data_IF_772576767870
#
_entry.id   IF_772576767870
#
_cell.length_a   1.000
_cell.length_b   1.000
_cell.length_c   1.000
_cell.angle_alpha   90.00
_cell.angle_beta   90.00
_cell.angle_gamma   90.00
#
_symmetry.space_group_name_H-M   'P 1'
#
loop_
_entity.id
_entity.type
_entity.pdbx_description
1 polymer ?
#
# COMPACT_ATOMS: atom_id res chain seq x y z
N UNK A 1 19.44 -5.13 0.69
CA UNK A 1 18.22 -4.36 0.70
C UNK A 1 18.08 -3.26 0.54
N UNK A 2 17.07 -2.47 -0.54
CA UNK A 2 17.45 -0.89 -1.18
C UNK A 2 16.38 -0.13 -0.06
N UNK A 3 16.59 0.66 -0.15
CA UNK A 3 16.35 1.74 0.90
C UNK A 3 14.90 2.04 -0.02
N UNK A 4 14.13 2.77 0.93
CA UNK A 4 12.73 3.35 0.19
C UNK A 4 12.66 4.73 1.03
N UNK A 5 12.41 5.73 0.11
CA UNK A 5 12.41 6.73 0.71
C UNK A 5 11.01 7.91 0.66
N UNK A 6 10.61 8.42 1.74
CA UNK A 6 9.23 8.92 2.28
C UNK A 6 10.02 10.61 2.51
N UNK A 7 8.71 11.66 2.39
CA UNK A 7 9.17 12.79 2.72
C UNK A 7 10.00 12.28 4.75
N UNK A 8 11.34 13.98 4.22
CA UNK A 8 11.90 13.83 5.61
C UNK A 8 10.87 14.17 6.95
N UNK A 9 10.29 14.65 6.80
CA UNK A 9 9.00 15.02 7.58
C UNK A 9 7.61 14.69 7.27
N UNK A 10 6.88 13.40 7.86
CA UNK A 10 5.82 12.50 7.78
C UNK A 10 4.63 13.77 7.84
N UNK A 11 4.22 13.83 6.21
CA UNK A 11 3.26 14.49 6.14
C UNK A 11 2.25 14.21 5.01
N UNK A 12 0.89 14.43 4.84
CA UNK A 12 0.36 13.51 3.59
C UNK A 12 0.47 14.64 2.36
N UNK A 13 1.60 13.94 1.62
CA UNK A 13 1.98 14.77 0.25
C UNK A 13 0.64 15.76 -0.49
N UNK A 14 -0.73 15.03 -0.66
CA UNK A 14 -1.36 15.91 -1.61
C UNK A 14 -2.05 16.92 -0.47
N UNK A 15 -1.70 17.54 0.71
CA UNK A 15 -2.55 18.22 1.47
C UNK A 15 -1.26 19.23 1.59
N UNK A 16 0.10 19.48 1.17
CA UNK A 16 1.22 19.93 1.26
C UNK A 16 1.75 21.09 0.12
N UNK A 17 1.96 22.26 0.20
CA UNK A 17 2.41 23.00 -0.93
C UNK A 17 3.40 22.13 -1.34
N UNK A 18 3.70 22.13 -2.71
CA UNK A 18 4.54 21.41 -3.43
C UNK A 18 6.01 21.64 -3.44
N UNK A 19 6.29 22.78 -3.58
CA UNK A 19 7.72 22.77 -2.70
C UNK A 19 8.52 22.75 -1.83
N UNK A 20 7.44 22.63 -0.78
CA UNK A 20 7.52 21.90 0.52
C UNK A 20 7.60 20.76 -0.15
N UNK A 21 6.99 20.33 -0.50
CA UNK A 21 7.26 18.28 -0.44
C UNK A 21 8.64 18.16 -1.29
N UNK A 22 8.88 19.08 -1.98
CA UNK A 22 10.42 18.13 -2.82
C UNK A 22 10.80 18.76 -2.08
N UNK A 23 10.98 20.33 -1.12
CA UNK A 23 12.09 20.18 -0.34
C UNK A 23 12.46 19.00 0.74
N UNK A 24 11.52 18.60 1.45
CA UNK A 24 10.99 17.00 2.51
C UNK A 24 12.03 16.18 1.84
N UNK A 25 11.40 16.12 0.63
CA UNK A 25 11.86 14.65 -0.23
C UNK A 25 13.30 14.95 -0.32
N UNK A 26 13.88 15.73 -1.23
CA UNK A 26 15.14 15.98 -1.15
C UNK A 26 15.77 16.01 0.34
N UNK A 27 15.61 16.51 1.02
CA UNK A 27 16.10 16.43 2.42
C UNK A 27 16.48 14.97 2.95
N UNK A 28 15.40 13.99 2.42
CA UNK A 28 15.29 12.87 2.68
C UNK A 28 16.53 11.94 1.84
N UNK A 29 16.21 12.28 0.54
CA UNK A 29 17.32 11.44 0.06
C UNK A 29 18.55 11.32 0.35
N UNK A 30 19.29 13.04 0.20
CA UNK A 30 20.04 13.76 0.93
C UNK A 30 20.62 12.85 2.07
N UNK A 31 19.76 12.79 2.82
CA UNK A 31 20.33 12.08 4.47
C UNK A 31 20.16 10.32 3.96
N UNK A 32 19.72 10.13 3.49
CA UNK A 32 19.80 8.25 2.87
C UNK A 32 21.29 8.07 2.60
N UNK A 33 21.85 9.00 1.39
CA UNK A 33 22.90 9.23 0.73
C UNK A 33 24.14 9.16 1.74
N UNK A 34 24.01 10.36 2.82
CA UNK A 34 25.08 10.51 3.88
C UNK A 34 25.19 9.61 4.43
N UNK A 35 23.84 8.78 5.07
CA UNK A 35 24.11 8.06 6.33
C UNK A 35 23.86 6.59 6.20
N UNK A 36 23.59 6.22 4.96
CA UNK A 36 23.44 4.75 3.90
C UNK A 36 24.32 4.58 3.01
N UNK A 37 25.26 5.79 2.61
CA UNK A 37 25.77 5.53 1.29
C UNK A 37 24.78 5.10 -0.15
N UNK A 38 23.52 4.74 0.09
CA UNK A 38 22.94 4.95 -1.21
C UNK A 38 21.74 5.66 -1.33
N UNK A 39 21.53 6.58 -2.08
CA UNK A 39 20.17 7.13 -2.77
C UNK A 39 19.19 6.25 -3.22
N UNK A 40 18.57 6.25 -2.57
CA UNK A 40 17.11 5.53 -2.56
C UNK A 40 16.22 6.10 -4.17
N UNK A 41 15.69 5.29 -4.62
CA UNK A 41 15.26 5.41 -6.10
C UNK A 41 13.93 4.65 -6.17
N UNK A 42 13.45 4.38 -5.14
CA UNK A 42 11.83 3.55 -4.57
C UNK A 42 11.18 4.89 -3.49
N UNK A 43 10.23 5.45 -3.84
CA UNK A 43 9.49 6.12 -3.11
C UNK A 43 8.38 5.31 -2.49
N UNK A 44 7.97 5.70 -1.47
CA UNK A 44 6.60 5.85 -0.14
C UNK A 44 6.06 7.05 0.18
N UNK A 45 4.88 6.94 -0.10
CA UNK A 45 3.81 8.14 0.03
C UNK A 45 3.06 7.92 1.82
N UNK A 46 3.72 8.63 2.40
CA UNK A 46 3.13 8.28 3.59
C UNK A 46 1.41 8.31 3.45
N UNK A 47 0.55 8.04 4.43
CA UNK A 47 -0.72 7.75 4.89
C UNK A 47 -1.38 7.74 3.64
N UNK A 48 -0.76 6.79 2.33
CA UNK A 48 -1.48 6.63 1.30
C UNK A 48 -1.94 7.84 0.68
N UNK A 49 -1.90 9.19 0.63
CA UNK A 49 -2.47 10.20 0.09
C UNK A 49 -2.34 10.56 -1.02
N UNK A 50 -2.97 10.88 -1.74
CA UNK A 50 -3.47 10.57 -3.72
C UNK A 50 -3.67 12.46 -3.83
N UNK A 51 -3.04 12.87 -4.52
CA UNK A 51 -3.74 13.67 -6.03
C UNK A 51 -2.93 13.35 -7.07
N UNK A 52 -3.43 14.71 -8.18
CA UNK A 52 -2.61 14.25 -9.48
C UNK A 52 -0.94 14.64 -8.81
N UNK A 53 -0.74 15.46 -8.16
CA UNK A 53 0.81 16.32 -8.18
C UNK A 53 1.37 14.87 -7.48
N UNK A 54 0.74 13.56 -7.11
CA UNK A 54 1.96 13.02 -6.30
C UNK A 54 3.24 12.64 -6.71
N UNK A 55 2.81 11.79 -8.15
CA UNK A 55 3.44 11.20 -9.41
C UNK A 55 4.65 12.21 -9.62
N UNK A 56 3.83 13.66 -10.02
CA UNK A 56 4.70 14.66 -10.69
C UNK A 56 6.19 14.95 -9.75
N UNK A 57 5.37 14.95 -8.28
CA UNK A 57 6.46 15.52 -7.29
C UNK A 57 7.65 14.71 -6.75
N UNK A 58 7.24 13.39 -6.71
CA UNK A 58 7.65 12.26 -6.68
C UNK A 58 9.26 12.35 -7.88
N UNK A 59 9.24 12.44 -9.28
CA UNK A 59 9.32 12.09 -10.29
C UNK A 59 10.46 13.61 -9.94
N UNK A 60 9.91 14.63 -9.87
CA UNK A 60 11.15 15.62 -9.97
C UNK A 60 11.94 15.45 -8.83
N UNK A 61 11.59 14.70 -7.39
CA UNK A 61 12.53 14.62 -6.77
C UNK A 61 13.72 13.94 -6.55
N UNK A 62 13.31 12.74 -7.92
CA UNK A 62 14.29 11.93 -8.37
C UNK A 62 14.10 10.68 -8.44
N UNK A 63 13.13 9.86 -7.74
CA UNK A 63 12.56 9.02 -7.70
C UNK A 63 11.81 8.41 -8.83
N UNK A 64 12.28 7.14 -9.20
CA UNK A 64 12.13 6.41 -10.32
C UNK A 64 10.57 5.51 -9.67
N UNK A 65 10.64 5.00 -9.25
CA UNK A 65 9.33 4.38 -8.96
C UNK A 65 9.08 4.96 -7.54
N UNK A 66 7.40 4.68 -7.17
CA UNK A 66 6.56 5.14 -6.70
C UNK A 66 5.96 3.85 -6.11
N UNK A 67 5.70 3.43 -4.18
CA UNK A 67 5.30 2.37 -3.60
C UNK A 67 3.52 3.31 -3.43
N UNK A 68 2.61 2.29 -3.85
CA UNK A 68 1.16 3.19 -3.36
C UNK A 68 -0.15 2.16 -2.87
N UNK A 69 -1.02 2.88 -2.05
CA UNK A 69 -2.06 2.38 -2.09
C UNK A 69 -2.81 2.18 -2.99
N UNK A 70 -3.18 0.61 -3.33
CA UNK A 70 -4.53 0.52 -4.07
C UNK A 70 -5.76 1.08 -4.40
N UNK A 71 -6.12 0.94 -3.45
CA UNK A 71 -7.21 1.74 -2.89
C UNK A 71 -7.90 3.05 -3.35
N UNK A 72 -7.04 3.56 -2.79
CA UNK A 72 -6.93 5.20 -3.09
C UNK A 72 -7.04 5.16 -4.33
N UNK A 73 -6.05 4.28 -5.54
CA UNK A 73 -6.49 4.75 -6.61
C UNK A 73 -7.40 3.79 -7.45
N UNK A 74 -7.58 3.14 -6.94
CA UNK A 74 -9.17 1.85 -7.10
C UNK A 74 -10.34 3.25 -7.31
N UNK A 75 -10.56 3.45 -6.09
CA UNK A 75 -11.47 4.74 -5.85
C UNK A 75 -11.86 6.37 -6.43
N UNK A 76 -10.47 6.11 -7.38
CA UNK A 76 -10.83 7.42 -8.30
C UNK A 76 -11.21 6.96 -9.68
N UNK A 77 -11.87 5.72 -9.50
CA UNK A 77 -12.97 5.33 -10.60
C UNK A 77 -14.13 5.21 -10.23
N UNK A 78 -15.52 6.49 -10.84
CA UNK A 78 -16.57 6.70 -10.35
C UNK A 78 -17.24 5.06 -10.68
N UNK A 79 -17.10 4.15 -11.70
CA UNK A 79 -17.66 2.88 -11.62
C UNK A 79 -17.37 1.89 -10.69
N UNK A 80 -16.11 2.08 -9.72
CA UNK A 80 -15.66 1.65 -8.85
C UNK A 80 -16.48 1.84 -7.64
N UNK A 81 -16.05 3.17 -7.36
CA UNK A 81 -17.04 4.06 -6.39
C UNK A 81 -18.97 3.50 -5.75
N UNK A 82 -19.14 3.35 -7.17
CA UNK A 82 -20.93 3.28 -7.60
C UNK A 82 -20.87 1.75 -7.07
N UNK A 83 -20.31 0.77 -7.39
CA UNK A 83 -20.40 -0.68 -7.64
C UNK A 83 -20.01 -1.38 -5.72
N UNK A 84 -19.36 -0.82 -5.28
CA UNK A 84 -18.63 -0.93 -4.11
C UNK A 84 -19.37 0.03 -2.87
N UNK A 85 -20.02 1.56 -3.28
CA UNK A 85 -20.57 1.71 -2.41
C UNK A 85 -19.76 2.82 -1.74
N UNK A 86 -18.50 2.23 -1.98
CA UNK A 86 -17.56 3.18 -0.82
C UNK A 86 -16.86 4.28 -1.82
N UNK A 87 -16.53 5.53 -0.79
CA UNK A 87 -16.34 6.64 -1.62
C UNK A 87 -14.64 6.86 -0.75
N UNK A 88 -14.36 8.20 -0.75
CA UNK A 88 -13.07 8.32 -0.57
C UNK A 88 -12.63 8.10 1.09
N UNK A 89 -14.06 7.68 1.71
CA UNK A 89 -13.37 6.92 3.10
C UNK A 89 -13.33 5.87 3.28
N UNK A 90 -12.37 5.39 3.01
CA UNK A 90 -11.35 4.12 2.74
C UNK A 90 -11.49 3.62 4.26
N UNK A 91 -12.67 2.66 5.15
CA UNK A 91 -12.52 2.19 6.41
C UNK A 91 -11.86 0.58 6.23
N UNK A 92 -10.96 0.09 5.56
CA UNK A 92 -10.28 -0.68 5.60
C UNK A 92 -9.96 -1.31 7.04
N UNK A 93 -9.24 -0.11 7.48
CA UNK A 93 -9.23 -0.25 8.84
C UNK A 93 -10.23 -0.64 10.21
N UNK A 94 -11.46 -0.29 9.82
CA UNK A 94 -12.21 -0.24 10.72
C UNK A 94 -13.85 -1.77 10.16
N UNK A 95 -13.63 -2.11 8.98
CA UNK A 95 -14.20 -3.28 8.72
C UNK A 95 -14.27 -4.26 8.04
N UNK A 96 -14.07 -5.29 8.34
CA UNK A 96 -14.10 -6.46 7.48
C UNK A 96 -14.44 -6.50 6.20
N UNK A 97 -16.11 -6.31 6.44
CA UNK A 97 -16.91 -6.70 5.11
C UNK A 97 -16.43 -5.32 4.27
N UNK A 98 -16.03 -4.47 4.43
CA UNK A 98 -15.57 -3.12 3.59
C UNK A 98 -14.35 -3.76 2.51
N UNK A 99 -13.55 -4.09 3.57
CA UNK A 99 -11.72 -4.28 3.02
C UNK A 99 -11.66 -5.49 1.73
N UNK A 100 -12.93 -5.99 1.78
CA UNK A 100 -12.91 -7.08 0.45
C UNK A 100 -13.53 -6.36 -1.14
N UNK A 101 -13.93 -4.79 -1.02
CA UNK A 101 -15.08 -5.04 -1.86
C UNK A 101 -14.47 -4.19 -2.96
N UNK A 102 -13.02 -4.11 -3.01
CA UNK A 102 -12.72 -3.39 -4.14
C UNK A 102 -12.04 -4.50 -4.94
N UNK A 103 -11.79 -5.26 -4.26
CA UNK A 103 -11.23 -6.48 -4.77
C UNK A 103 -11.80 -7.66 -5.31
N UNK A 104 -12.93 -7.75 -4.85
CA UNK A 104 -13.98 -8.76 -4.87
C UNK A 104 -14.37 -8.23 -6.49
N UNK A 105 -14.93 -6.55 -6.62
CA UNK A 105 -15.20 -6.14 -7.66
C UNK A 105 -14.48 -6.02 -9.02
N UNK A 106 -13.06 -6.01 -8.98
CA UNK A 106 -12.09 -5.87 -9.83
C UNK A 106 -11.47 -7.38 -9.75
N UNK A 107 -11.54 -8.59 -9.77
CA UNK A 107 -11.31 -9.84 -9.66
C UNK A 107 -11.56 -10.82 -10.58
N UNK A 108 -12.81 -10.30 -11.33
CA UNK A 108 -13.48 -10.46 -12.78
C UNK A 108 -13.22 -9.73 -13.71
N UNK A 109 -12.39 -8.46 -13.33
CA UNK A 109 -12.04 -7.24 -14.72
C UNK A 109 -10.73 -7.08 -14.66
N UNK A 110 -10.33 -7.93 -15.53
CA UNK A 110 -8.66 -7.71 -16.15
C UNK A 110 -7.87 -6.45 -15.98
N UNK A 111 -8.90 -5.37 -16.44
CA UNK A 111 -8.71 -3.65 -16.90
C UNK A 111 -8.50 -3.21 -15.91
N UNK A 112 -8.87 -3.62 -14.67
CA UNK A 112 -8.64 -3.30 -13.22
C UNK A 112 -7.42 -4.08 -12.63
N UNK A 113 -7.93 -5.15 -12.42
CA UNK A 113 -6.85 -6.08 -12.10
C UNK A 113 -5.25 -6.21 -12.25
N UNK A 114 -4.98 -6.11 -13.43
CA UNK A 114 -3.95 -5.98 -13.80
C UNK A 114 -2.78 -4.64 -13.10
N UNK A 115 -3.77 -3.23 -12.68
CA UNK A 115 -3.15 -2.34 -11.70
C UNK A 115 -2.41 -3.16 -10.45
N UNK A 116 -3.40 -4.04 -9.71
CA UNK A 116 -2.82 -4.66 -8.65
C UNK A 116 -2.11 -5.52 -8.74
N UNK A 117 -1.59 -5.99 -9.81
CA UNK A 117 -0.79 -7.01 -9.95
C UNK A 117 0.94 -6.61 -10.81
N UNK A 118 0.46 -5.70 -11.54
CA UNK A 118 1.49 -5.34 -12.44
C UNK A 118 2.27 -3.95 -12.20
N UNK A 119 3.29 -3.32 -12.20
CA UNK A 119 3.71 -2.41 -12.22
C UNK A 119 3.27 -1.61 -13.20
N UNK A 120 2.55 -0.19 -12.98
CA UNK A 120 1.98 0.70 -13.65
C UNK A 120 2.78 2.35 -14.68
N UNK A 121 2.06 2.47 -15.07
CA UNK A 121 3.38 4.22 -15.57
C UNK A 121 2.80 5.11 -15.80
N UNK A 122 2.81 6.01 -14.84
CA UNK A 122 1.92 7.29 -14.54
C UNK A 122 2.72 7.71 -16.36
N UNK A 123 1.90 9.14 -16.36
CA UNK A 123 2.39 10.11 -17.57
C UNK A 123 3.57 10.79 -17.63
N UNK A 124 4.08 10.88 -16.09
CA UNK A 124 5.33 11.70 -16.46
C UNK A 124 6.18 10.57 -16.38
N UNK A 125 6.16 9.61 -16.71
CA UNK A 125 7.11 8.05 -16.63
C UNK A 125 7.55 7.75 -14.95
N UNK A 126 6.77 8.15 -14.14
CA UNK A 126 6.61 7.59 -13.23
C UNK A 126 6.58 6.09 -12.71
N UNK A 127 7.41 5.01 -12.10
CA UNK A 127 6.98 3.54 -12.31
C UNK A 127 5.73 3.61 -10.83
N UNK A 128 4.66 3.41 -10.72
CA UNK A 128 3.69 3.23 -9.63
C UNK A 128 3.78 1.65 -9.87
N UNK A 129 3.76 0.97 -8.04
CA UNK A 129 3.46 -0.13 -7.76
C UNK A 129 2.38 -0.15 -6.18
N UNK A 130 1.28 -0.78 -6.29
CA UNK A 130 0.22 -0.99 -6.13
C UNK A 130 0.14 -2.14 -5.17
N UNK A 131 0.24 -1.45 -3.54
CA UNK A 131 0.12 -2.30 -2.66
C UNK A 131 -1.56 -2.83 -2.36
N UNK A 132 -2.31 -4.27 -1.71
CA UNK A 132 -3.18 -4.22 -1.73
C UNK A 132 -3.57 -4.20 0.23
N UNK A 133 -4.39 -2.97 0.35
CA UNK A 133 -4.47 -2.60 1.47
C UNK A 133 -5.56 -3.53 2.25
N UNK A 134 -6.50 -4.56 1.20
CA UNK A 134 -7.02 -5.97 1.71
C UNK A 134 -5.69 -6.94 2.71
N UNK A 135 -5.04 -7.22 1.32
CA UNK A 135 -3.87 -8.30 1.90
C UNK A 135 -2.78 -7.92 2.84
N UNK A 136 -2.52 -6.77 2.96
CA UNK A 136 -1.54 -5.89 4.36
C UNK A 136 -2.43 -5.89 5.37
N UNK A 137 -3.58 -5.39 5.36
CA UNK A 137 -4.27 -5.32 6.64
C UNK A 137 -4.62 -6.74 6.95
N UNK A 138 -4.92 -7.62 6.56
CA UNK A 138 -5.50 -9.24 6.73
C UNK A 138 -4.17 -9.92 7.77
N UNK A 139 -2.88 -9.85 6.35
CA UNK A 139 -1.73 -10.16 7.33
C UNK A 139 -1.58 -9.22 8.20
N UNK A 140 -1.38 -8.20 8.70
CA UNK A 140 -1.11 -7.40 9.88
C UNK A 140 -2.03 -7.66 11.13
N UNK A 141 -3.56 -8.05 10.81
CA UNK A 141 -4.32 -8.58 12.00
C UNK A 141 -4.53 -9.56 12.27
N UNK A 142 -3.90 -10.67 11.67
CA UNK A 142 -3.52 -11.72 11.42
C UNK A 142 -1.97 -11.80 12.69
N UNK A 143 -0.98 -11.32 12.28
CA UNK A 143 0.50 -11.30 12.79
C UNK A 143 -0.34 -10.50 14.35
N UNK A 144 -0.69 -9.49 14.37
CA UNK A 144 -1.37 -8.64 15.89
C UNK A 144 -2.04 -9.36 16.54
N UNK A 145 -2.63 -10.68 16.32
CA UNK A 145 -3.73 -11.55 17.00
C UNK A 145 -4.78 -10.46 17.44
N UNK A 146 -4.87 -9.09 16.59
CA UNK A 146 -6.03 -8.65 16.78
C UNK A 146 -7.42 -8.50 16.83
N UNK A 147 -8.17 -8.23 18.20
CA UNK A 147 -9.29 -8.19 18.24
C UNK A 147 -9.81 -6.95 18.88
N UNK A 148 -8.89 -5.90 19.18
CA UNK A 148 -9.53 -4.92 19.71
C UNK A 148 -9.58 -3.90 18.95
N UNK A 149 -11.15 -2.93 19.04
CA UNK A 149 -10.99 -1.81 18.81
C UNK A 149 -12.07 -2.03 17.03
N UNK A 150 -11.92 -2.47 16.74
CA UNK A 150 -11.62 -2.64 15.13
C UNK A 150 -12.49 -3.73 13.95
N UNK A 151 -12.21 -4.88 15.34
CA UNK A 151 -12.57 -6.21 15.31
C UNK A 151 -13.14 -6.70 15.40
N UNK A 152 -14.51 -7.43 15.88
CA UNK A 152 -14.96 -8.42 16.21
C UNK A 152 -14.63 -9.70 16.40
N UNK A 153 -14.20 -10.61 15.82
CA UNK A 153 -13.37 -11.74 15.00
C UNK A 153 -11.77 -11.60 14.99
N UNK A 154 -11.35 -12.82 15.18
CA UNK A 154 -9.93 -13.03 14.90
C UNK A 154 -9.79 -13.42 13.56
N UNK A 155 -8.37 -12.94 12.91
CA UNK A 155 -8.23 -13.87 11.16
C UNK A 155 -7.61 -15.28 11.95
N UNK A 156 -7.92 -15.90 11.30
CA UNK A 156 -7.19 -17.12 10.97
C UNK A 156 -6.20 -17.41 9.81
N UNK A 157 -5.15 -18.17 10.17
CA UNK A 157 -4.31 -18.92 8.75
C UNK A 157 -5.06 -19.36 8.05
N UNK A 158 -5.92 -19.96 8.51
CA UNK A 158 -6.69 -20.72 6.94
C UNK A 158 -7.50 -19.41 5.93
N UNK A 159 -8.08 -18.36 6.89
CA UNK A 159 -8.69 -17.35 5.79
C UNK A 159 -7.33 -16.86 5.13
N UNK A 160 -6.71 -16.30 5.99
CA UNK A 160 -5.29 -15.53 4.57
C UNK A 160 -4.85 -16.78 3.67
N UNK A 161 -4.53 -18.28 4.00
CA UNK A 161 -4.31 -19.35 3.22
C UNK A 161 -5.25 -19.27 2.31
N UNK A 162 -6.69 -19.26 2.31
CA UNK A 162 -8.07 -19.13 1.40
C UNK A 162 -8.04 -18.20 0.45
N UNK A 163 -7.53 -16.87 1.15
CA UNK A 163 -7.94 -15.69 0.10
C UNK A 163 -6.74 -15.75 -0.43
N UNK A 164 -5.25 -16.01 -0.04
CA UNK A 164 -3.54 -16.42 -1.22
C UNK A 164 -3.92 -17.08 -2.17
N UNK A 165 -5.20 -18.20 -1.89
CA UNK A 165 -5.39 -19.75 -3.47
C UNK A 165 -5.97 -18.48 -4.13
N UNK A 166 -7.37 -17.89 -3.69
CA UNK A 166 -8.49 -17.29 -4.62
C UNK A 166 -7.56 -16.50 -5.68
N UNK A 167 -6.71 -15.36 -4.85
CA UNK A 167 -6.18 -14.34 -5.57
C UNK A 167 -5.12 -15.25 -6.42
N UNK A 168 -4.45 -16.27 -6.24
CA UNK A 168 -3.11 -16.90 -7.21
C UNK A 168 -4.56 -17.54 -8.35
N UNK A 169 -5.76 -18.16 -8.13
CA UNK A 169 -6.36 -18.73 -9.18
C UNK A 169 -6.90 -17.48 -9.98
N UNK A 170 -7.37 -16.22 -9.44
CA UNK A 170 -7.52 -15.04 -10.54
C UNK A 170 -6.60 -14.30 -11.01
N UNK A 171 -5.19 -14.43 -10.20
CA UNK A 171 -3.87 -13.83 -11.06
C UNK A 171 -3.48 -14.97 -12.02
N UNK A 172 -3.78 -16.52 -11.93
CA UNK A 172 -2.84 -17.01 -12.61
C UNK A 172 -2.86 -17.13 -13.95
N UNK A 173 -3.62 -16.42 -14.56
CA UNK A 173 -3.60 -15.98 -16.12
C UNK A 173 -2.95 -14.74 -16.56
N UNK A 174 -2.48 -14.21 -15.64
CA UNK A 174 -1.63 -12.57 -16.26
C UNK A 174 -0.71 -12.47 -16.27
N UNK A 175 -0.08 -13.83 -16.15
CA UNK A 175 1.43 -14.11 -15.98
C UNK A 175 2.21 -13.93 -14.56
N UNK A 176 3.26 -13.34 -14.75
CA UNK A 176 4.32 -13.04 -13.19
C UNK A 176 3.72 -11.90 -12.61
N UNK A 177 3.72 -11.87 -11.33
CA UNK A 177 2.63 -10.92 -11.06
C UNK A 177 3.75 -10.41 -9.74
N UNK A 178 3.45 -9.06 -9.60
CA UNK A 178 3.91 -8.23 -8.47
C UNK A 178 2.81 -8.06 -7.39
N UNK A 179 2.77 -8.67 -5.80
CA UNK A 179 2.42 -8.13 -4.60
C UNK A 179 2.78 -7.66 -3.45
N UNK A 180 3.35 -6.28 -3.23
CA UNK A 180 4.03 -5.78 -2.38
C UNK A 180 3.17 -5.82 -1.23
N UNK A 181 3.76 -6.43 0.10
CA UNK A 181 3.43 -5.92 1.31
C UNK A 181 4.26 -5.06 2.07
N UNK A 182 3.37 -3.78 2.26
CA UNK A 182 4.15 -3.15 2.79
C UNK A 182 2.56 -2.38 4.18
N UNK A 183 3.58 -2.28 5.29
CA UNK A 183 3.17 -2.07 6.59
C UNK A 183 4.22 -1.50 7.43
N UNK A 184 3.95 -0.49 8.46
CA UNK A 184 4.46 0.44 9.42
C UNK A 184 5.42 -0.94 10.70
N UNK A 185 6.66 -0.56 10.47
CA UNK A 185 7.72 -1.41 10.81
C UNK A 185 7.53 -1.47 12.85
N UNK A 186 6.71 -0.82 13.06
CA UNK A 186 6.30 -0.64 14.71
C UNK A 186 5.22 -1.60 14.52
N UNK A 187 4.38 -2.15 13.77
CA UNK A 187 3.67 -3.17 14.07
C UNK A 187 4.35 -4.59 14.47
N UNK A 188 5.88 -4.23 13.92
CA UNK A 188 6.53 -6.05 14.16
C UNK A 188 7.82 -5.50 14.76
N UNK A 189 7.99 -4.22 15.17
CA UNK A 189 9.20 -4.21 16.20
C UNK A 189 9.34 -3.60 17.65
N UNK A 190 8.04 -2.84 17.52
CA UNK A 190 7.60 -1.69 18.73
C UNK A 190 7.01 -2.82 19.92
N UNK A 191 7.38 -2.44 21.29
CA UNK A 191 6.79 -3.13 22.61
C UNK A 191 5.26 -2.83 22.57
N UNK A 192 4.65 -1.70 22.15
CA UNK A 192 3.43 -1.60 22.03
C UNK A 192 2.37 -2.49 21.65
N UNK A 193 2.96 -3.69 20.40
CA UNK A 193 1.67 -4.36 19.80
C UNK A 193 2.35 -6.18 20.07
N UNK A 194 2.53 -6.45 20.95
CA UNK A 194 3.33 -7.70 21.06
C UNK A 194 2.83 -8.62 20.69
N UNK A 195 2.83 -9.36 19.84
CA UNK A 195 1.70 -10.80 19.30
C UNK A 195 3.06 -11.29 18.71
N UNK A 196 4.06 -10.51 18.50
CA UNK A 196 5.05 -11.64 17.80
C UNK A 196 5.24 -13.10 17.80
N UNK A 197 4.18 -13.67 18.65
CA UNK A 197 3.94 -14.93 18.60
C UNK A 197 3.49 -15.55 17.08
N UNK A 198 2.54 -15.02 15.97
CA UNK A 198 2.30 -15.37 15.28
C UNK A 198 3.04 -14.91 14.17
N UNK A 199 3.94 -14.21 14.53
CA UNK A 199 5.21 -13.86 13.41
C UNK A 199 5.91 -14.93 12.53
N UNK A 200 6.35 -15.93 13.79
CA UNK A 200 6.95 -16.97 13.25
C UNK A 200 6.28 -17.94 12.23
N UNK A 201 4.59 -17.96 12.68
CA UNK A 201 4.02 -18.78 11.99
C UNK A 201 3.62 -18.34 10.00
N UNK A 202 4.30 -17.09 10.52
CA UNK A 202 3.41 -16.03 8.96
C UNK A 202 4.56 -16.79 8.11
N UNK A 203 5.63 -16.50 8.42
CA UNK A 203 6.81 -17.29 7.70
C UNK A 203 6.41 -18.10 7.06
#
# INVERSE_FOLDING_TARGET
VEPVASPYIHFMVSNVPRDLCLFSLKQSLDTWEKQVGKRPVVGWNPECSWNHAVPKIYKEAGLETLVMDADSFFLSFPEIRKATGLYYDVQGHSNKNSLFKIEEYIADKPEFLQYLVNPSLAPNGLKMIFRSDCMANLLLWYLMDATEGMRSEKITKEEISQMYRKWKERIGNLGTFIMPYAEDAEYIGSSAYFYVKQFNEAR
#
